data_IF_736327965947
#
_entry.id   IF_736327965947
#
_cell.length_a   1.000
_cell.length_b   1.000
_cell.length_c   1.000
_cell.angle_alpha   90.00
_cell.angle_beta   90.00
_cell.angle_gamma   90.00
#
_symmetry.space_group_name_H-M   'P 1'
#
loop_
_entity.id
_entity.type
_entity.pdbx_description
1 polymer ?
#
# COMPACT_ATOMS: atom_id res chain seq x y z
N UNK A 1 19.87 -7.14 1.34
CA UNK A 1 19.66 -7.24 0.18
C UNK A 1 18.13 -7.37 -0.31
N UNK A 2 17.30 -6.99 -0.82
CA UNK A 2 15.60 -7.00 -0.61
C UNK A 2 14.69 -7.19 -2.15
N UNK A 3 15.15 -6.14 -3.14
CA UNK A 3 15.00 -6.43 -4.79
C UNK A 3 16.00 -7.10 -5.63
N UNK A 4 17.24 -7.52 -5.51
CA UNK A 4 18.04 -8.14 -6.52
C UNK A 4 18.10 -6.63 -8.01
N UNK A 5 17.58 -5.68 -7.74
CA UNK A 5 17.89 -4.73 -9.20
C UNK A 5 18.25 -3.57 -8.37
N UNK A 6 19.33 -2.77 -8.77
CA UNK A 6 19.90 -1.54 -8.51
C UNK A 6 19.21 -0.36 -9.27
N UNK A 7 18.06 -0.03 -8.91
CA UNK A 7 17.25 0.79 -9.20
C UNK A 7 16.60 1.80 -8.08
N UNK A 8 16.15 2.90 -8.08
CA UNK A 8 15.80 3.65 -7.64
C UNK A 8 13.97 3.34 -7.52
N UNK A 9 13.30 3.58 -6.75
CA UNK A 9 11.83 3.23 -6.61
C UNK A 9 11.24 3.84 -5.63
N UNK A 10 10.17 4.58 -6.35
CA UNK A 10 9.73 5.09 -4.85
C UNK A 10 9.24 4.70 -3.51
N UNK A 11 8.88 3.82 -3.96
CA UNK A 11 7.83 2.99 -2.34
C UNK A 11 8.78 1.52 -2.51
N UNK A 12 8.90 1.12 -1.16
CA UNK A 12 9.08 -0.15 -0.82
C UNK A 12 8.38 -0.56 0.38
N UNK A 13 7.47 -1.98 0.39
CA UNK A 13 7.03 -2.62 1.72
C UNK A 13 7.60 -3.79 2.31
N UNK A 14 8.25 -3.91 3.82
CA UNK A 14 8.79 -4.44 4.30
C UNK A 14 7.47 -5.41 5.81
N UNK A 15 7.10 -6.64 4.97
CA UNK A 15 5.85 -6.40 6.25
C UNK A 15 7.00 -7.98 7.20
N UNK A 16 6.46 -7.01 8.82
CA UNK A 16 6.80 -7.82 10.01
C UNK A 16 5.97 -9.06 9.99
N UNK A 17 4.63 -8.78 10.66
CA UNK A 17 3.75 -9.72 10.80
C UNK A 17 3.23 -10.31 9.59
N UNK A 18 2.96 -11.88 8.70
CA UNK A 18 2.73 -12.36 7.83
C UNK A 18 1.11 -12.42 8.06
N UNK A 19 0.30 -13.00 7.32
CA UNK A 19 -1.04 -13.30 7.54
C UNK A 19 -1.84 -14.46 8.39
N UNK A 20 -0.43 -14.85 8.91
CA UNK A 20 -0.77 -16.06 10.30
C UNK A 20 -0.96 -15.46 11.46
N UNK A 21 -1.25 -15.95 12.56
CA UNK A 21 -2.05 -15.64 13.93
C UNK A 21 -0.36 -14.88 14.35
N UNK A 22 -1.46 -13.68 14.81
CA UNK A 22 0.26 -13.29 15.54
C UNK A 22 -0.20 -13.01 17.46
N UNK A 23 0.98 -13.43 18.18
CA UNK A 23 0.56 -13.33 19.38
C UNK A 23 0.37 -12.39 20.30
N UNK A 24 0.39 -10.95 20.03
CA UNK A 24 -0.12 -9.74 20.19
C UNK A 24 -0.69 -9.10 18.98
N UNK A 25 -0.78 -7.62 19.42
CA UNK A 25 -1.15 -6.35 18.51
C UNK A 25 -0.33 -6.71 17.09
N UNK A 26 -1.28 -6.85 15.55
CA UNK A 26 -0.24 -6.85 14.39
C UNK A 26 0.48 -5.94 14.11
N UNK A 27 1.44 -6.01 13.81
CA UNK A 27 2.13 -5.34 13.33
C UNK A 27 2.61 -5.56 11.47
N UNK A 28 1.87 -3.93 10.78
CA UNK A 28 2.18 -4.59 9.77
C UNK A 28 3.23 -4.55 8.98
N UNK A 29 4.86 -3.74 9.26
CA UNK A 29 5.44 -3.75 8.94
C UNK A 29 5.75 -2.36 8.26
N UNK A 30 7.15 -1.88 7.50
CA UNK A 30 7.47 -0.79 7.53
C UNK A 30 7.38 -0.59 6.01
N UNK A 31 6.62 0.69 5.37
CA UNK A 31 6.87 1.62 3.90
C UNK A 31 7.96 2.51 3.84
N UNK A 32 9.26 2.73 3.17
CA UNK A 32 9.82 3.29 3.16
C UNK A 32 9.51 4.11 1.29
N UNK A 33 9.48 4.93 1.47
CA UNK A 33 8.99 6.05 0.43
C UNK A 33 10.10 7.29 0.30
N UNK A 34 10.04 7.04 -1.36
CA UNK A 34 11.52 8.34 -1.68
C UNK A 34 10.95 9.27 -2.69
N UNK A 35 10.72 10.27 -1.77
CA UNK A 35 9.70 11.85 -1.74
C UNK A 35 9.88 12.68 -3.62
N UNK A 36 10.88 11.87 -3.32
CA UNK A 36 11.53 12.74 -5.18
C UNK A 36 11.88 11.81 -6.38
N UNK A 37 11.15 10.42 -6.06
CA UNK A 37 10.95 9.63 -6.69
C UNK A 37 9.67 9.38 -7.17
N UNK A 38 8.90 9.81 -6.23
CA UNK A 38 6.89 9.20 -6.11
C UNK A 38 6.14 10.66 -7.16
N UNK A 39 5.49 10.75 -7.53
CA UNK A 39 4.60 11.62 -8.27
C UNK A 39 3.53 11.78 -7.32
N UNK A 40 3.18 11.15 -6.55
CA UNK A 40 2.56 11.33 -5.53
C UNK A 40 2.41 10.67 -3.81
N UNK A 41 2.90 11.01 -3.47
CA UNK A 41 3.13 10.69 -1.69
C UNK A 41 1.52 9.82 -0.93
N UNK A 42 0.96 9.72 -1.59
CA UNK A 42 -0.59 9.88 -1.23
C UNK A 42 -1.00 8.01 -1.99
N UNK A 43 -0.96 8.23 -2.45
CA UNK A 43 -0.86 6.93 -3.81
C UNK A 43 0.66 6.11 -3.31
N UNK A 44 1.34 6.62 -3.39
CA UNK A 44 2.49 5.72 -2.68
C UNK A 44 2.44 5.16 -1.54
N UNK A 45 2.20 5.73 -0.14
CA UNK A 45 1.56 5.26 0.70
C UNK A 45 0.41 4.36 1.08
N UNK A 46 -0.45 4.58 0.17
CA UNK A 46 -1.86 3.37 0.10
C UNK A 46 -0.98 2.05 -0.37
N UNK A 47 -0.46 2.25 -1.78
CA UNK A 47 0.17 0.90 -2.06
C UNK A 47 0.79 0.32 -1.58
N UNK A 48 1.83 1.07 -0.69
CA UNK A 48 2.91 0.19 0.33
C UNK A 48 2.59 -0.29 1.22
N UNK A 49 1.31 0.29 1.98
CA UNK A 49 0.24 -0.42 2.95
C UNK A 49 -0.72 -1.25 2.11
N UNK A 50 -1.22 -1.11 1.19
CA UNK A 50 -1.92 -2.34 0.49
C UNK A 50 -0.90 -3.92 0.23
N UNK A 51 0.63 -3.96 0.27
CA UNK A 51 1.67 -4.37 0.22
C UNK A 51 1.78 -5.31 1.29
N UNK A 52 1.44 -4.42 2.15
CA UNK A 52 2.01 -5.00 4.65
C UNK A 52 0.64 -5.70 4.20
N UNK A 53 -0.23 -5.32 3.53
CA UNK A 53 -1.69 -6.35 3.94
C UNK A 53 -2.07 -7.09 2.98
N UNK A 54 -0.79 -7.49 2.37
CA UNK A 54 -0.98 -9.19 1.64
C UNK A 54 -1.35 -8.96 -0.16
N UNK A 55 -1.57 -7.82 -0.50
CA UNK A 55 -2.24 -7.54 -1.52
C UNK A 55 -1.08 -7.35 -2.80
N UNK A 56 -1.21 -7.87 -3.59
CA UNK A 56 0.29 -7.86 -5.03
C UNK A 56 -0.57 -8.29 -6.33
N UNK A 57 -0.49 -6.46 -6.94
CA UNK A 57 -1.01 -6.32 -8.27
C UNK A 57 0.04 -7.03 -9.01
N UNK A 58 1.23 -7.54 -9.19
CA UNK A 58 1.81 -8.57 -9.85
C UNK A 58 1.32 -9.66 -10.15
N UNK A 59 0.60 -10.25 -8.93
CA UNK A 59 -0.57 -11.82 -9.00
C UNK A 59 -1.65 -11.81 -8.87
N UNK A 60 -2.03 -10.69 -8.49
CA UNK A 60 -4.14 -10.37 -8.65
C UNK A 60 -4.36 -10.07 -9.79
N UNK A 61 -5.66 -10.12 -10.39
CA UNK A 61 -6.27 -10.00 -11.73
C UNK A 61 -7.29 -8.21 -11.23
N UNK A 62 -6.15 -7.28 -10.56
CA UNK A 62 -6.46 -5.45 -10.22
C UNK A 62 -7.29 -5.24 -9.29
N UNK A 63 -7.18 -6.23 -8.37
CA UNK A 63 -8.35 -6.09 -7.07
C UNK A 63 -7.49 -4.97 -6.33
N UNK A 64 -5.63 -5.14 -6.45
CA UNK A 64 -5.54 -4.12 -5.72
C UNK A 64 -5.40 -3.10 -5.79
N UNK A 65 -5.02 -2.40 -7.12
CA UNK A 65 -5.18 -1.18 -7.70
C UNK A 65 -6.33 -0.83 -7.60
N UNK A 66 -7.66 -1.44 -8.34
CA UNK A 66 -9.35 -1.02 -7.53
C UNK A 66 -9.18 -0.48 -6.09
N UNK A 67 -8.34 -0.84 -5.51
CA UNK A 67 -9.04 -1.14 -3.94
C UNK A 67 -7.96 0.38 -3.65
N UNK A 68 -6.87 0.66 -4.33
CA UNK A 68 -5.96 1.83 -4.02
C UNK A 68 -6.58 2.80 -4.51
N UNK A 69 -7.07 2.82 -5.81
CA UNK A 69 -7.96 4.09 -6.60
C UNK A 69 -9.51 4.27 -5.40
N UNK A 70 -10.09 3.55 -4.98
CA UNK A 70 -11.11 3.56 -3.67
C UNK A 70 -10.55 4.26 -2.43
N UNK A 71 -9.34 4.00 -2.14
CA UNK A 71 -8.79 4.40 -0.73
C UNK A 71 -8.61 6.01 -0.84
N UNK A 72 -7.65 6.37 -2.10
CA UNK A 72 -6.80 7.37 -2.62
C UNK A 72 -8.17 8.88 -2.91
N UNK A 73 -9.25 8.33 -3.46
CA UNK A 73 -9.97 8.89 -3.65
C UNK A 73 -11.26 9.10 -2.50
N UNK A 74 -11.08 8.26 -1.62
CA UNK A 74 -11.32 9.00 -0.24
C UNK A 74 -10.73 9.44 0.98
N UNK A 75 -9.24 9.56 0.75
CA UNK A 75 -8.38 10.06 0.90
C UNK A 75 -8.53 11.65 0.94
N UNK A 76 -8.76 11.82 -0.54
CA UNK A 76 -9.18 13.07 -1.30
C UNK A 76 -10.62 13.86 -1.19
N UNK A 77 -11.33 13.33 -0.71
CA UNK A 77 -12.63 14.00 -0.36
C UNK A 77 -13.25 13.92 -1.85
N UNK A 78 -12.58 13.02 -2.69
CA UNK A 78 -13.78 12.59 -3.83
C UNK A 78 -15.12 11.69 -3.91
N UNK A 79 -14.92 10.99 -2.33
CA UNK A 79 -15.84 10.46 -2.05
C UNK A 79 -16.68 10.72 -2.18
N UNK A 80 -17.66 11.56 -3.50
CA UNK A 80 -18.88 11.64 -3.71
C UNK A 80 -20.00 10.84 -2.75
N UNK A 81 -20.31 11.77 -1.26
CA UNK A 81 -21.45 11.67 -0.82
C UNK A 81 -22.33 10.23 -0.32
N UNK A 82 -21.33 9.21 0.17
CA UNK A 82 -22.08 8.24 0.97
C UNK A 82 -22.40 8.45 2.19
N UNK A 83 -23.95 8.26 1.87
CA UNK A 83 -24.73 9.01 3.24
C UNK A 83 -24.38 8.00 4.03
N UNK A 84 -24.40 8.30 5.39
CA UNK A 84 -24.22 7.02 6.44
C UNK A 84 -25.04 6.44 6.88
N UNK A 85 -25.45 5.39 6.51
CA UNK A 85 -26.51 4.30 7.26
C UNK A 85 -26.56 4.15 8.08
#
# INVERSE_FOLDING_TARGET
EHRGRDRPTDVLSFPIDGAGPSAGPRELGDVLICPAHTEDLVEAAVHGVLHLCGYDHEADDGEMLALQARIVAGLRGDDGDVPAG
#
